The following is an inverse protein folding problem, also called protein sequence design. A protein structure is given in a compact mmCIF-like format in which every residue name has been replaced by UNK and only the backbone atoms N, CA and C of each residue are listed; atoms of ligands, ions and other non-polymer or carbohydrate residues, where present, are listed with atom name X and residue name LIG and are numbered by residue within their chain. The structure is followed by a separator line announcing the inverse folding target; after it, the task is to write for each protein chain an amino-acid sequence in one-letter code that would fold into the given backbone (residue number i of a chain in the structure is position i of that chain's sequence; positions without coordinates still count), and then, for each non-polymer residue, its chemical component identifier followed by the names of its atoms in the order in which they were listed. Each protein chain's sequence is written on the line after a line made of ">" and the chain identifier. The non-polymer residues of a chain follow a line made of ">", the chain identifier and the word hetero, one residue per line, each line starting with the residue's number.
data_IF_821170789746
#
_entry.id   IF_821170789746
#
_cell.length_a   1.000
_cell.length_b   1.000
_cell.length_c   1.000
_cell.angle_alpha   90.00
_cell.angle_beta   90.00
_cell.angle_gamma   90.00
#
_symmetry.space_group_name_H-M   'P 1'
#
loop_
_entity.id
_entity.type
_entity.pdbx_description
1 polymer ?
#
# COMPACT_ATOMS: atom_id res chain seq x y z
N UNK A 1 -52.85 9.56 -20.78
CA UNK A 1 -51.36 10.24 -20.40
C UNK A 1 -50.46 9.54 -20.22
N UNK A 2 -49.78 8.80 -21.23
CA UNK A 2 -48.72 8.25 -20.92
C UNK A 2 -47.17 8.81 -20.44
N UNK A 3 -46.43 8.83 -18.66
CA UNK A 3 -45.84 8.62 -18.47
C UNK A 3 -44.67 8.28 -18.92
N UNK A 4 -43.50 9.00 -19.33
CA UNK A 4 -42.20 8.29 -20.03
C UNK A 4 -41.21 7.46 -19.18
N UNK A 5 -40.90 6.01 -19.14
CA UNK A 5 -40.19 5.42 -18.80
C UNK A 5 -38.41 5.37 -18.95
N UNK A 6 -37.81 6.36 -18.10
CA UNK A 6 -36.35 6.63 -18.35
C UNK A 6 -35.54 5.77 -17.77
N UNK A 7 -34.99 4.92 -18.88
CA UNK A 7 -34.90 3.67 -18.72
C UNK A 7 -33.14 4.06 -17.70
N UNK A 8 -33.05 3.30 -16.91
CA UNK A 8 -31.93 2.99 -15.71
C UNK A 8 -30.53 2.20 -16.57
N UNK A 9 -29.81 3.54 -17.03
CA UNK A 9 -28.34 2.70 -17.53
C UNK A 9 -27.70 2.52 -16.60
N UNK A 10 -27.86 1.28 -16.05
CA UNK A 10 -26.53 0.11 -15.46
C UNK A 10 -25.06 0.45 -15.63
N UNK A 11 -24.23 1.08 -14.60
CA UNK A 11 -22.61 1.58 -15.45
C UNK A 11 -21.86 0.34 -15.45
N UNK A 12 -22.42 -0.13 -16.38
CA UNK A 12 -21.46 -1.66 -16.87
C UNK A 12 -20.17 -0.91 -18.23
N UNK A 13 -19.63 -0.02 -18.30
CA UNK A 13 -19.24 0.41 -18.87
C UNK A 13 -17.26 0.39 -19.21
N UNK A 14 -16.96 0.68 -17.40
CA UNK A 14 -15.33 0.94 -17.65
C UNK A 14 -14.51 -0.51 -17.22
N UNK A 15 -15.21 -1.27 -16.73
CA UNK A 15 -14.49 -3.30 -16.36
C UNK A 15 -14.48 -3.21 -17.69
N UNK A 16 -12.85 -3.52 -18.43
CA UNK A 16 -12.08 -4.16 -19.01
C UNK A 16 -11.20 -3.34 -20.73
N UNK A 17 -10.67 -1.89 -19.78
CA UNK A 17 -9.67 -1.38 -21.19
C UNK A 17 -8.30 -1.88 -21.21
N UNK A 18 -8.10 -3.09 -20.32
CA UNK A 18 -6.99 -3.67 -19.63
C UNK A 18 -6.46 -5.08 -19.95
N UNK A 19 -8.17 -5.85 -20.24
CA UNK A 19 -7.58 -7.70 -20.24
C UNK A 19 -6.71 -7.75 -21.23
N UNK A 20 -6.22 -6.73 -22.23
CA UNK A 20 -5.23 -7.29 -23.11
C UNK A 20 -3.93 -6.35 -22.85
N UNK A 21 -3.71 -6.11 -21.91
CA UNK A 21 -2.49 -5.15 -21.37
C UNK A 21 -1.59 -6.39 -21.05
N UNK A 22 -0.47 -6.00 -21.84
CA UNK A 22 1.29 -6.59 -21.96
C UNK A 22 1.49 -6.62 -20.58
N UNK A 23 1.38 -7.71 -19.90
CA UNK A 23 2.41 -7.14 -18.11
C UNK A 23 3.95 -7.95 -18.05
N UNK A 24 4.89 -7.19 -18.21
CA UNK A 24 6.23 -8.30 -17.89
C UNK A 24 6.46 -8.30 -16.39
N UNK A 25 7.28 -9.08 -16.12
CA UNK A 25 7.49 -9.41 -14.98
C UNK A 25 8.79 -8.51 -14.51
N UNK A 26 8.30 -8.23 -13.47
CA UNK A 26 9.37 -6.75 -13.13
C UNK A 26 10.15 -7.77 -11.55
N UNK A 27 9.38 -8.27 -10.81
CA UNK A 27 9.99 -9.56 -9.79
C UNK A 27 8.59 -10.29 -9.31
N UNK A 28 8.98 -11.48 -9.59
CA UNK A 28 8.63 -12.91 -9.55
C UNK A 28 8.27 -13.69 -8.47
N UNK A 29 7.30 -14.08 -8.39
CA UNK A 29 6.46 -14.54 -6.49
C UNK A 29 7.72 -14.99 -5.45
N UNK A 30 8.64 -15.75 -6.43
CA UNK A 30 9.80 -16.50 -5.28
C UNK A 30 10.76 -15.06 -4.85
N UNK A 31 10.90 -14.47 -5.69
CA UNK A 31 11.96 -13.29 -5.49
C UNK A 31 10.88 -12.47 -4.49
N UNK A 32 9.86 -12.27 -4.78
CA UNK A 32 8.86 -11.49 -3.44
C UNK A 32 8.95 -12.52 -2.25
N UNK A 33 8.83 -13.74 -2.16
CA UNK A 33 8.42 -14.33 -0.62
C UNK A 33 10.40 -14.36 -0.36
N UNK A 34 11.20 -14.36 -0.87
CA UNK A 34 12.75 -14.29 -0.44
C UNK A 34 12.44 -12.67 0.48
N UNK A 35 12.28 -11.73 -0.17
CA UNK A 35 12.94 -10.67 0.18
C UNK A 35 11.78 -10.20 1.33
N UNK A 36 10.26 -10.47 1.69
CA UNK A 36 9.33 -10.70 2.30
C UNK A 36 10.33 -11.43 4.19
N UNK A 37 11.04 -12.48 3.86
CA UNK A 37 11.80 -13.28 4.83
C UNK A 37 12.70 -12.46 5.31
N UNK A 38 13.78 -11.87 4.09
CA UNK A 38 14.32 -10.88 4.94
C UNK A 38 14.05 -9.13 5.74
N UNK A 39 12.76 -8.93 5.21
CA UNK A 39 12.68 -7.67 5.70
C UNK A 39 11.92 -8.15 6.83
N UNK A 40 11.16 -9.38 7.19
CA UNK A 40 10.70 -9.65 8.53
C UNK A 40 12.22 -9.81 9.19
N UNK A 41 13.03 -10.36 8.86
CA UNK A 41 14.76 -10.52 9.61
C UNK A 41 14.90 -9.30 10.15
N UNK A 42 14.78 -8.06 9.22
CA UNK A 42 15.33 -7.12 9.72
C UNK A 42 14.20 -6.11 10.68
N UNK A 43 12.98 -6.43 10.66
CA UNK A 43 11.78 -6.04 11.84
C UNK A 43 12.44 -6.84 13.20
N UNK A 44 12.74 -8.16 13.13
CA UNK A 44 12.71 -8.49 14.15
C UNK A 44 13.63 -7.93 14.76
N UNK A 45 15.09 -7.71 13.90
CA UNK A 45 16.59 -7.08 14.63
C UNK A 45 16.05 -6.02 15.00
N UNK A 46 15.13 -5.01 14.70
CA UNK A 46 14.63 -4.00 15.27
C UNK A 46 13.90 -4.18 16.62
N UNK A 47 13.39 -5.17 17.22
CA UNK A 47 13.06 -5.29 18.42
C UNK A 47 12.08 -4.90 18.51
N UNK A 48 10.83 -5.13 18.13
CA UNK A 48 9.84 -4.23 18.29
C UNK A 48 8.93 -4.73 20.18
N UNK A 49 8.19 -3.59 20.15
CA UNK A 49 7.19 -3.94 21.80
C UNK A 49 6.25 -3.58 21.63
N UNK A 50 5.22 -4.52 21.70
CA UNK A 50 3.24 -4.54 21.65
C UNK A 50 3.50 -4.19 19.96
N UNK A 51 4.05 -4.74 19.19
CA UNK A 51 3.99 -4.40 17.71
C UNK A 51 2.20 -4.53 17.49
N UNK A 52 1.81 -3.52 16.79
CA UNK A 52 1.07 -3.42 15.78
C UNK A 52 1.04 -3.11 14.34
N UNK A 53 0.52 -3.82 13.57
CA UNK A 53 0.80 -3.69 11.98
C UNK A 53 -0.07 -2.78 11.45
N UNK A 54 -0.14 -1.92 10.99
CA UNK A 54 -1.39 -1.45 10.32
C UNK A 54 -1.03 -0.95 8.67
N UNK A 55 -1.62 -2.08 7.86
CA UNK A 55 -1.66 -1.97 6.45
C UNK A 55 -2.23 -1.11 5.80
N UNK A 56 -2.17 -0.04 4.91
CA UNK A 56 -2.59 1.28 4.62
C UNK A 56 -3.46 0.13 3.16
N UNK A 57 -4.92 0.74 2.95
CA UNK A 57 -5.59 -0.06 2.26
C UNK A 57 -5.88 0.64 0.69
N UNK A 58 -6.03 0.06 -0.11
CA UNK A 58 -6.08 -0.88 -0.93
C UNK A 58 -5.16 -1.67 -1.22
N UNK A 59 -3.78 -1.10 -1.65
CA UNK A 59 -2.74 -2.07 -2.11
C UNK A 59 -2.25 -2.51 -1.20
N UNK A 60 -1.35 -2.68 -0.58
CA UNK A 60 -0.96 -2.94 0.28
C UNK A 60 -1.17 -4.44 1.12
N UNK A 61 -2.33 -4.87 0.61
CA UNK A 61 -3.49 -5.99 1.65
C UNK A 61 -2.19 -7.54 1.58
N UNK A 62 -2.20 -7.55 -0.33
CA UNK A 62 -1.48 -8.47 -0.39
C UNK A 62 0.19 -8.95 0.25
N UNK A 63 0.84 -8.22 0.28
CA UNK A 63 2.21 -7.74 0.64
C UNK A 63 1.99 -8.04 2.18
N UNK A 64 1.06 -7.48 3.07
CA UNK A 64 1.16 -7.27 4.39
C UNK A 64 0.43 -8.74 4.72
N UNK A 65 -0.49 -9.24 4.31
CA UNK A 65 -0.61 -10.53 4.34
C UNK A 65 0.36 -11.45 4.57
N UNK A 66 1.36 -11.34 3.28
CA UNK A 66 2.63 -12.36 2.98
C UNK A 66 3.46 -12.03 4.33
N UNK A 67 3.88 -10.68 4.85
CA UNK A 67 4.62 -9.96 5.49
C UNK A 67 3.96 -10.28 6.76
N UNK A 68 2.93 -10.65 7.04
CA UNK A 68 2.30 -11.21 8.81
C UNK A 68 2.37 -12.67 8.73
N UNK A 69 2.55 -13.17 7.66
CA UNK A 69 2.98 -14.73 8.20
C UNK A 69 3.79 -14.91 7.88
N UNK A 70 5.19 -14.16 7.32
CA UNK A 70 6.68 -14.25 7.66
C UNK A 70 6.95 -14.12 9.37
N UNK A 71 6.35 -13.38 9.46
CA UNK A 71 6.53 -12.23 10.94
C UNK A 71 5.79 -13.73 11.83
N UNK A 72 5.19 -14.58 11.90
CA UNK A 72 4.48 -15.76 12.82
C UNK A 72 5.70 -16.51 12.48
N UNK A 73 6.26 -17.23 11.19
CA UNK A 73 7.38 -18.03 11.16
C UNK A 73 8.36 -17.75 11.81
N UNK A 74 8.60 -16.24 12.07
CA UNK A 74 9.55 -15.88 12.62
C UNK A 74 9.98 -15.40 14.37
N UNK A 75 8.23 -16.26 14.65
CA UNK A 75 8.02 -15.72 16.13
C UNK A 75 7.61 -14.58 17.36
N UNK A 76 6.83 -13.72 15.46
CA UNK A 76 6.32 -12.54 15.89
C UNK A 76 4.99 -12.79 16.14
N UNK A 77 4.21 -12.41 17.11
CA UNK A 77 2.47 -11.89 16.76
C UNK A 77 2.22 -10.60 17.00
N UNK A 78 1.97 -9.96 15.91
CA UNK A 78 1.44 -8.82 16.23
C UNK A 78 0.01 -8.03 16.21
N UNK A 79 -0.84 -7.41 16.78
CA UNK A 79 -2.10 -7.10 16.21
C UNK A 79 -2.37 -6.18 15.21
N UNK A 80 -3.12 -6.65 14.07
CA UNK A 80 -3.28 -6.03 12.73
C UNK A 80 -4.75 -5.05 12.71
N UNK A 81 -4.43 -4.17 12.27
CA UNK A 81 -5.22 -2.91 11.95
C UNK A 81 -4.95 -2.41 10.86
N UNK A 82 -6.32 -2.01 9.61
CA UNK A 82 -5.94 -1.50 8.58
C UNK A 82 -6.76 -0.24 8.73
N UNK A 83 -6.08 0.94 7.44
CA UNK A 83 -6.62 1.55 7.32
C UNK A 83 -6.72 3.03 5.78
N UNK A 84 -7.65 3.13 5.70
CA UNK A 84 -7.71 3.38 4.38
C UNK A 84 -7.84 4.96 4.71
N UNK A 85 -7.03 5.56 3.79
CA UNK A 85 -6.77 6.82 3.26
C UNK A 85 -7.10 7.52 1.87
N UNK A 86 -7.71 8.73 1.45
CA UNK A 86 -7.84 9.03 0.59
C UNK A 86 -6.87 10.40 0.05
N UNK A 87 -6.46 10.53 -0.57
CA UNK A 87 -6.05 12.15 -1.17
C UNK A 87 -6.62 12.88 -2.10
N UNK A 88 -7.08 13.86 -2.12
CA UNK A 88 -7.91 14.74 -2.46
C UNK A 88 -7.38 14.99 -3.71
N UNK A 89 -8.29 14.50 -4.92
CA UNK A 89 -7.85 14.12 -6.80
C UNK A 89 -8.39 15.64 -7.33
N UNK A 90 -8.72 16.53 -6.72
CA UNK A 90 -9.69 17.30 -7.71
C UNK A 90 -8.62 18.45 -7.69
N UNK A 91 -8.17 18.76 -8.71
CA UNK A 91 -7.60 19.94 -9.46
C UNK A 91 -6.13 19.91 -9.64
N UNK A 92 -5.61 19.01 -10.81
CA UNK A 92 -4.64 19.50 -11.26
C UNK A 92 -3.40 20.14 -10.35
N UNK A 93 -3.43 19.99 -9.51
CA UNK A 93 -2.33 20.09 -8.30
C UNK A 93 -2.75 19.35 -7.03
N UNK A 94 -2.27 18.22 -6.52
CA UNK A 94 -2.31 17.98 -5.00
C UNK A 94 -2.72 18.79 -3.89
N UNK A 95 -4.02 19.47 -3.65
CA UNK A 95 -4.30 20.09 -2.42
C UNK A 95 -3.54 19.82 -0.80
N UNK A 96 -3.09 18.55 -1.17
CA UNK A 96 -2.21 18.06 -0.05
C UNK A 96 -2.88 17.62 1.31
N UNK A 97 -3.78 17.41 1.35
CA UNK A 97 -4.93 17.04 2.35
C UNK A 97 -5.55 15.56 1.96
N UNK A 98 -4.73 14.97 3.05
CA UNK A 98 -5.41 13.51 3.09
C UNK A 98 -6.05 13.27 4.23
N UNK A 99 -6.89 12.56 3.95
CA UNK A 99 -7.83 12.61 5.15
C UNK A 99 -8.54 10.75 4.86
N UNK A 100 -9.14 10.32 6.44
CA UNK A 100 -8.83 9.09 6.88
C UNK A 100 -10.52 8.79 6.11
N UNK A 101 -10.89 7.74 5.57
CA UNK A 101 -11.83 7.16 5.11
C UNK A 101 -12.65 5.92 6.18
N UNK A 102 -11.30 5.62 6.58
CA UNK A 102 -11.65 4.21 7.81
C UNK A 102 -10.23 4.24 8.86
N UNK A 103 -10.40 4.20 9.72
CA UNK A 103 -9.56 4.39 11.14
C UNK A 103 -9.30 3.20 11.26
N UNK A 104 -8.34 3.07 12.58
CA UNK A 104 -8.24 1.93 13.18
C UNK A 104 -8.92 2.00 14.58
N UNK A 105 -8.99 0.65 15.22
CA UNK A 105 -10.53 0.77 16.34
C UNK A 105 -8.95 0.69 17.96
N UNK A 106 -7.97 0.03 17.23
CA UNK A 106 -6.60 -0.11 18.23
C UNK A 106 -6.14 0.38 18.86
N UNK A 107 -6.37 1.17 20.19
CA UNK A 107 -5.32 2.27 20.70
C UNK A 107 -3.44 1.63 20.48
N UNK A 108 -3.02 2.67 20.08
CA UNK A 108 -2.01 2.19 19.87
C UNK A 108 -0.24 3.38 20.51
N UNK A 109 -1.04 4.17 21.95
CA UNK A 109 -0.60 5.02 22.60
C UNK A 109 0.27 3.72 23.78
N UNK A 110 2.02 3.95 23.20
CA UNK A 110 3.22 3.27 24.39
C UNK A 110 3.38 2.56 23.61
N UNK A 111 2.07 1.68 22.58
CA UNK A 111 3.39 1.16 21.34
C UNK A 111 4.01 1.04 20.28
N UNK A 112 4.65 -0.01 19.85
CA UNK A 112 5.33 0.34 18.34
C UNK A 112 4.63 -0.39 17.38
N UNK A 113 4.64 0.76 15.89
CA UNK A 113 3.71 0.74 15.06
C UNK A 113 5.05 0.30 13.90
N UNK A 114 4.20 -0.33 12.74
CA UNK A 114 4.83 -0.51 11.46
C UNK A 114 3.41 -0.17 10.35
N UNK A 115 3.84 0.74 10.06
CA UNK A 115 2.78 1.37 8.99
C UNK A 115 3.36 0.31 7.09
N UNK A 116 2.24 0.03 6.96
CA UNK A 116 3.16 -0.79 5.85
C UNK A 116 2.28 -0.52 4.12
N UNK A 117 2.73 -0.58 3.49
CA UNK A 117 2.22 0.50 1.99
C UNK A 117 2.67 -0.34 0.74
N UNK A 118 2.36 -0.83 -0.23
CA UNK A 118 2.61 -1.29 -1.65
C UNK A 118 3.75 -0.20 -1.99
N UNK A 119 3.14 0.89 -2.12
CA UNK A 119 4.33 1.25 -2.71
C UNK A 119 5.00 2.76 -1.93
N UNK A 120 6.20 3.46 -1.97
CA UNK A 120 6.69 4.81 -1.40
C UNK A 120 6.62 5.72 -2.72
N UNK A 121 5.84 6.58 -3.28
CA UNK A 121 6.23 7.25 -4.60
C UNK A 121 6.31 8.91 -3.76
N UNK A 122 4.96 9.65 -3.42
CA UNK A 122 5.74 10.94 -3.55
C UNK A 122 5.07 11.17 -1.67
N UNK A 123 5.36 10.28 -1.20
CA UNK A 123 4.95 9.95 0.12
C UNK A 123 3.98 10.46 1.34
N UNK A 124 2.79 11.56 0.44
CA UNK A 124 1.91 12.21 1.43
C UNK A 124 1.29 11.58 2.10
N UNK A 125 0.25 10.08 1.67
CA UNK A 125 0.04 9.26 2.37
C UNK A 125 0.28 8.54 3.49
N UNK A 126 1.66 8.32 3.50
CA UNK A 126 3.16 7.65 4.71
C UNK A 126 3.08 8.74 5.64
N UNK A 127 3.04 9.70 5.00
CA UNK A 127 3.42 11.21 6.13
C UNK A 127 2.73 11.25 7.02
N UNK A 128 1.56 11.81 6.42
CA UNK A 128 0.16 11.62 7.11
C UNK A 128 -0.44 10.43 8.16
N UNK A 129 -0.25 9.65 7.52
CA UNK A 129 -0.47 8.07 8.29
C UNK A 129 0.40 8.32 10.00
N UNK A 130 1.64 8.59 9.35
CA UNK A 130 2.97 8.29 10.57
C UNK A 130 2.65 9.51 11.75
N UNK A 131 2.28 10.59 10.91
CA UNK A 131 2.06 11.70 11.96
C UNK A 131 1.22 11.70 12.87
N UNK A 132 -0.01 11.30 12.27
CA UNK A 132 -1.32 10.91 12.73
C UNK A 132 -1.22 10.22 14.12
N UNK A 133 -0.59 8.49 13.78
CA UNK A 133 -0.26 7.64 14.28
C UNK A 133 1.01 8.18 15.93
N UNK A 134 1.63 9.22 15.31
CA UNK A 134 2.62 9.95 16.35
C UNK A 134 2.08 10.40 17.32
N UNK A 135 0.97 11.53 16.73
CA UNK A 135 0.03 12.38 17.63
C UNK A 135 -0.85 11.44 18.53
N UNK A 136 -1.09 10.07 17.87
CA UNK A 136 -2.29 9.18 19.12
C UNK A 136 -1.05 8.99 20.56
N UNK A 137 0.08 9.08 19.81
CA UNK A 137 0.98 8.57 21.36
C UNK A 137 1.72 7.23 20.71
N UNK A 138 1.72 6.87 19.56
CA UNK A 138 2.35 5.88 19.64
C UNK A 138 3.99 5.60 20.25
N UNK A 139 4.86 4.80 20.20
CA UNK A 139 6.45 5.21 20.96
C UNK A 139 6.82 4.60 20.14
N UNK A 140 7.04 4.20 18.55
CA UNK A 140 7.45 4.18 17.14
C UNK A 140 6.83 4.73 16.20
N UNK A 141 7.38 4.94 15.12
CA UNK A 141 6.19 4.72 14.10
C UNK A 141 7.05 4.28 12.84
N UNK A 142 7.46 3.29 12.78
CA UNK A 142 8.22 2.87 11.65
C UNK A 142 7.40 2.29 9.97
N UNK A 143 8.38 2.63 9.14
CA UNK A 143 7.82 2.50 7.86
C UNK A 143 8.13 1.06 6.86
N UNK A 144 7.24 0.08 6.43
CA UNK A 144 7.58 -0.89 5.79
C UNK A 144 7.12 -0.91 4.22
N UNK A 145 7.91 -0.68 3.04
CA UNK A 145 7.25 -0.38 1.93
C UNK A 145 7.80 -1.77 0.92
N UNK A 146 6.65 -2.14 0.14
CA UNK A 146 7.18 -3.11 -0.81
C UNK A 146 8.19 -2.66 -1.79
N UNK A 147 7.66 -1.66 -2.39
CA UNK A 147 8.23 -0.50 -3.53
C UNK A 147 8.82 0.57 -3.14
N UNK A 148 9.90 1.01 -3.50
CA UNK A 148 10.19 2.59 -3.24
C UNK A 148 10.84 3.40 -4.75
N UNK A 149 9.90 4.40 -4.62
CA UNK A 149 10.24 5.10 -5.88
C UNK A 149 11.04 6.43 -5.34
N UNK A 150 12.35 6.85 -5.10
CA UNK A 150 12.79 7.71 -5.08
C UNK A 150 12.51 9.29 -5.59
N UNK A 151 12.40 9.09 -6.69
CA UNK A 151 13.14 10.58 -7.76
C UNK A 151 11.03 11.71 -7.79
N UNK A 152 10.34 10.78 -7.36
CA UNK A 152 8.89 11.69 -7.19
C UNK A 152 8.48 12.56 -5.69
N UNK A 153 9.24 12.26 -4.58
CA UNK A 153 8.99 12.21 -3.61
C UNK A 153 8.30 13.75 -3.36
N UNK A 154 7.13 13.97 -2.68
CA UNK A 154 6.70 15.34 -2.48
C UNK A 154 7.04 15.96 -0.93
N UNK A 155 7.37 15.09 0.20
CA UNK A 155 7.36 15.23 1.26
C UNK A 155 8.78 14.88 1.63
N UNK A 156 9.22 15.03 2.81
CA UNK A 156 10.38 14.41 3.73
C UNK A 156 9.57 13.23 4.30
N UNK A 157 9.66 12.02 3.94
CA UNK A 157 9.61 10.78 4.57
C UNK A 157 10.86 9.33 3.95
N UNK A 158 11.21 8.83 4.89
CA UNK A 158 11.93 7.51 4.89
C UNK A 158 11.37 6.74 4.84
N UNK A 159 11.01 5.11 4.31
CA UNK A 159 10.76 4.09 4.81
C UNK A 159 12.09 3.58 5.62
N UNK A 160 11.76 3.08 6.58
CA UNK A 160 12.49 2.23 7.71
C UNK A 160 13.11 0.69 7.19
N UNK A 161 11.78 -0.05 6.58
CA UNK A 161 12.14 -1.68 5.56
C UNK A 161 11.47 -1.00 4.06
N UNK A 162 12.73 -1.30 3.14
CA UNK A 162 12.30 -1.14 1.49
C UNK A 162 12.51 -2.85 0.98
N UNK A 163 11.24 -3.14 0.44
CA UNK A 163 11.42 -4.53 -0.25
C UNK A 163 12.41 -4.31 -1.47
N UNK A 164 11.67 -3.57 -2.58
CA UNK A 164 12.86 -3.07 -3.57
C UNK A 164 12.79 -1.47 -3.94
N UNK A 165 13.91 -1.35 -4.78
CA UNK A 165 14.02 0.22 -5.12
C UNK A 165 13.04 -0.08 -6.77
N UNK A 166 12.05 0.81 -6.78
CA UNK A 166 11.33 0.21 -8.32
C UNK A 166 11.68 1.62 -9.17
N UNK A 167 12.13 0.93 -10.65
CA UNK A 167 12.38 2.14 -11.47
C UNK A 167 11.07 2.83 -11.77
N UNK A 168 10.96 4.16 -12.45
CA UNK A 168 10.16 4.70 -12.76
C UNK A 168 9.02 4.17 -14.26
N UNK A 169 8.07 2.79 -13.71
CA UNK A 169 7.55 2.38 -14.60
C UNK A 169 6.03 2.42 -13.70
N UNK A 170 5.19 1.93 -14.17
CA UNK A 170 3.78 1.91 -14.15
C UNK A 170 3.36 0.15 -13.78
N UNK A 171 3.51 -0.24 -12.18
CA UNK A 171 3.94 -1.82 -11.64
C UNK A 171 2.06 -1.90 -11.23
N UNK A 172 1.55 -2.98 -11.60
CA UNK A 172 0.79 -3.72 -11.18
C UNK A 172 0.94 -4.68 -10.79
N UNK A 173 -0.37 -5.45 -9.99
CA UNK A 173 0.11 -7.17 -9.19
C UNK A 173 0.24 -7.45 -8.18
N UNK A 174 0.35 -8.06 -7.40
CA UNK A 174 0.48 -8.19 -5.62
C UNK A 174 0.05 -7.02 -4.93
N UNK A 175 -1.32 -6.86 -5.10
CA UNK A 175 -2.01 -5.70 -4.65
C UNK A 175 -2.13 -4.92 -5.44
N UNK A 176 -1.07 -4.32 -5.78
CA UNK A 176 -1.34 -3.23 -6.83
C UNK A 176 -2.19 -3.26 -8.02
N UNK A 177 -3.11 -2.06 -8.28
CA UNK A 177 -3.91 -2.36 -9.84
C UNK A 177 -3.57 -0.59 -10.73
N UNK A 178 -3.96 -1.41 -11.91
CA UNK A 178 -4.63 -0.07 -12.52
C UNK A 178 -6.38 -0.44 -12.74
N UNK A 179 -7.14 1.12 -12.73
CA UNK A 179 -8.43 0.80 -12.81
C UNK A 179 -9.19 -0.29 -11.96
N UNK A 180 -8.68 -0.93 -11.00
CA UNK A 180 -9.16 -1.77 -10.03
C UNK A 180 -8.72 -3.36 -10.65
N UNK A 181 -7.94 -3.79 -11.95
CA UNK A 181 -7.76 -4.94 -12.64
C UNK A 181 -5.99 -4.85 -11.45
N UNK A 182 -5.73 -6.60 -11.92
CA UNK A 182 -4.81 -6.85 -10.97
C UNK A 182 -4.25 -7.29 -10.16
N UNK A 183 -4.56 -6.99 -9.13
CA UNK A 183 -4.57 -6.99 -8.33
C UNK A 183 -3.74 -8.31 -7.42
N UNK A 184 -4.39 -9.45 -8.33
CA UNK A 184 -4.02 -10.96 -7.44
C UNK A 184 -3.50 -11.43 -8.50
N UNK A 185 -2.65 -10.72 -9.13
CA UNK A 185 -1.55 -11.13 -9.80
C UNK A 185 -0.86 -11.66 -8.86
N UNK A 186 0.34 -13.07 -8.68
CA UNK A 186 1.07 -13.08 -7.43
C UNK A 186 3.02 -12.57 -7.48
N UNK A 187 3.31 -11.92 -9.07
CA UNK A 187 4.14 -11.54 -8.91
C UNK A 187 4.04 -9.76 -9.55
N UNK A 188 4.65 -9.12 -9.28
CA UNK A 188 4.71 -7.56 -9.46
C UNK A 188 5.45 -7.40 -11.01
N UNK A 189 4.57 -7.03 -11.34
CA UNK A 189 4.84 -6.42 -13.40
C UNK A 189 4.25 -5.08 -13.16
N UNK A 190 4.97 -4.90 -14.36
CA UNK A 190 4.78 -3.62 -15.38
C UNK A 190 4.02 -3.50 -16.20
N UNK A 191 3.17 -2.41 -16.98
CA UNK A 191 3.10 -2.45 -18.16
C UNK A 191 3.66 -1.60 -19.10
N UNK A 192 4.25 -1.84 -20.19
CA UNK A 192 5.59 -1.34 -20.97
C UNK A 192 5.31 0.53 -21.54
N UNK A 193 3.97 0.14 -22.10
CA UNK A 193 3.34 1.47 -22.91
C UNK A 193 2.79 2.14 -22.09
N UNK A 194 2.29 2.27 -20.74
CA UNK A 194 1.45 3.00 -20.18
C UNK A 194 2.25 4.45 -19.87
N UNK A 195 0.84 5.47 -20.06
CA UNK A 195 1.92 6.87 -19.90
C UNK A 195 2.58 6.99 -18.75
N UNK A 196 3.59 7.55 -18.40
CA UNK A 196 4.36 7.77 -17.43
C UNK A 196 3.52 9.28 -16.27
#
# INVERSE_FOLDING_TARGET
>A
MTQPTTTDAAPGGEANAYRDARIEVLFDAETIAGRNRELVAEIVASKPEKLVVIAVLKGSFVFAADLIRAMHDAGLAPEVEFITLSSYRDARVSSGQVAVLRDIDTDVRGRDVLLIDDILESGRTLAFAKDLLAARGARRVSVCVLLEKPHKRAVQITADFVGFQCPDYFVVGYGMDVSHAFRQLPFIGYIPDAEK
#
